data_IF_706582733508
#
_entry.id   IF_706582733508
#
_cell.length_a   1.000
_cell.length_b   1.000
_cell.length_c   1.000
_cell.angle_alpha   90.00
_cell.angle_beta   90.00
_cell.angle_gamma   90.00
#
_symmetry.space_group_name_H-M   'P 1'
#
loop_
_entity.id
_entity.type
_entity.pdbx_description
1 polymer ?
#
# COMPACT_ATOMS: atom_id res chain seq x y z
N UNK A 1 -24.34 -44.10 -22.77
CA UNK A 1 -23.86 -42.85 -23.60
C UNK A 1 -24.20 -41.79 -22.19
N UNK A 2 -23.06 -40.82 -21.81
CA UNK A 2 -22.85 -39.82 -20.47
C UNK A 2 -23.73 -39.10 -20.76
N UNK A 3 -24.11 -38.43 -19.67
CA UNK A 3 -25.87 -37.58 -19.84
C UNK A 3 -25.07 -36.24 -19.73
N UNK A 4 -25.34 -35.27 -20.52
CA UNK A 4 -24.67 -33.42 -20.60
C UNK A 4 -25.12 -32.95 -19.15
N UNK A 5 -24.42 -32.59 -18.52
CA UNK A 5 -24.48 -32.14 -17.11
C UNK A 5 -25.21 -30.17 -17.69
N UNK A 6 -26.29 -30.19 -17.99
CA UNK A 6 -27.01 -28.58 -17.71
C UNK A 6 -26.28 -27.78 -17.18
N UNK A 7 -25.79 -26.74 -17.80
CA UNK A 7 -24.92 -25.24 -17.39
C UNK A 7 -25.53 -24.82 -15.66
N UNK A 8 -24.62 -25.55 -15.00
CA UNK A 8 -25.02 -25.33 -13.33
C UNK A 8 -25.14 -23.48 -13.95
N UNK A 9 -25.68 -22.72 -13.27
CA UNK A 9 -25.34 -21.12 -12.84
C UNK A 9 -24.64 -21.57 -12.10
N UNK A 10 -23.36 -20.35 -12.86
CA UNK A 10 -22.15 -20.32 -11.76
C UNK A 10 -22.78 -19.93 -10.29
N UNK A 11 -22.16 -19.84 -9.45
CA UNK A 11 -23.19 -19.80 -7.88
C UNK A 11 -21.50 -19.22 -7.99
N UNK A 12 -21.77 -17.29 -8.17
CA UNK A 12 -20.70 -16.39 -7.67
C UNK A 12 -20.35 -16.99 -6.76
N UNK A 13 -19.14 -16.89 -6.20
CA UNK A 13 -18.30 -16.94 -4.71
C UNK A 13 -18.88 -15.94 -4.32
N UNK A 14 -19.39 -16.20 -2.92
CA UNK A 14 -19.83 -15.42 -1.69
C UNK A 14 -18.51 -14.67 -1.50
N UNK A 15 -18.76 -13.15 -1.25
CA UNK A 15 -17.54 -11.92 -1.23
C UNK A 15 -17.08 -12.52 0.07
N UNK A 16 -15.44 -13.12 -0.43
CA UNK A 16 -14.80 -13.37 0.43
C UNK A 16 -14.45 -11.83 2.18
N UNK A 17 -15.13 -12.48 3.01
CA UNK A 17 -14.28 -11.58 4.37
C UNK A 17 -13.45 -10.47 4.09
N UNK A 18 -12.08 -10.72 3.26
CA UNK A 18 -10.80 -9.60 2.56
C UNK A 18 -11.45 -8.94 1.73
N UNK A 19 -12.91 -8.93 1.15
CA UNK A 19 -13.51 -8.19 0.30
C UNK A 19 -14.47 -6.95 1.29
N UNK A 20 -14.61 -7.21 2.47
CA UNK A 20 -15.42 -6.03 3.04
C UNK A 20 -14.37 -5.53 4.15
N UNK A 21 -13.48 -4.48 3.36
CA UNK A 21 -12.69 -3.77 4.24
C UNK A 21 -13.48 -2.81 4.01
N UNK A 22 -14.19 -1.94 4.89
CA UNK A 22 -15.05 -0.42 5.13
C UNK A 22 -13.85 0.56 4.93
N UNK A 23 -13.19 1.45 4.57
CA UNK A 23 -12.62 2.33 4.42
C UNK A 23 -11.91 2.99 5.78
N UNK A 24 -10.59 2.55 6.30
CA UNK A 24 -10.72 3.33 6.81
C UNK A 24 -10.58 4.82 7.70
N UNK A 25 -11.22 5.13 8.53
CA UNK A 25 -10.91 6.51 8.82
C UNK A 25 -9.37 6.89 9.17
N UNK A 26 -9.38 8.23 7.84
CA UNK A 26 -8.30 8.95 8.41
C UNK A 26 -7.80 9.13 9.93
N UNK A 27 -7.40 8.38 10.59
CA UNK A 27 -7.25 8.41 12.01
C UNK A 27 -5.51 8.86 12.62
N UNK A 28 -5.23 9.75 13.62
CA UNK A 28 -3.60 9.44 14.06
C UNK A 28 -3.45 7.89 14.56
N UNK A 29 -4.04 7.45 14.89
CA UNK A 29 -3.69 5.92 14.88
C UNK A 29 -3.38 5.14 13.93
N UNK A 30 -3.98 4.97 12.63
CA UNK A 30 -4.36 4.57 11.59
C UNK A 30 -2.48 5.29 10.87
N UNK A 31 -2.63 6.21 11.05
CA UNK A 31 -1.13 7.39 10.47
C UNK A 31 0.28 6.64 11.30
N UNK A 32 -0.01 5.90 12.91
CA UNK A 32 1.21 6.14 13.29
C UNK A 32 1.69 4.25 13.34
N UNK A 33 0.52 3.91 13.12
CA UNK A 33 -0.03 2.30 12.36
C UNK A 33 1.28 2.04 11.41
N UNK A 34 0.79 2.97 10.36
CA UNK A 34 1.17 3.17 8.82
C UNK A 34 2.92 2.99 8.91
N UNK A 35 3.30 4.36 9.69
CA UNK A 35 4.40 4.58 9.74
C UNK A 35 5.52 4.00 10.78
N UNK A 36 4.73 2.97 11.79
CA UNK A 36 5.22 2.04 12.66
C UNK A 36 5.69 1.09 11.95
N UNK A 37 4.98 0.31 10.90
CA UNK A 37 5.06 -0.93 10.35
C UNK A 37 5.89 -0.73 9.56
N UNK A 38 6.11 0.65 8.48
CA UNK A 38 7.20 1.31 7.56
C UNK A 38 8.18 1.07 7.97
N UNK A 39 8.82 1.88 9.67
CA UNK A 39 9.82 1.89 10.38
C UNK A 39 10.24 0.82 10.78
N UNK A 40 9.78 -0.19 11.34
CA UNK A 40 10.33 -1.56 11.62
C UNK A 40 10.89 -2.19 10.39
N UNK A 41 9.92 -2.17 9.09
CA UNK A 41 10.86 -2.77 8.27
C UNK A 41 11.91 -2.08 7.69
N UNK A 42 11.72 -0.94 7.46
CA UNK A 42 13.38 -0.38 7.22
C UNK A 42 14.73 -0.78 8.19
N UNK A 43 14.29 -0.76 9.49
CA UNK A 43 15.12 -1.40 10.41
C UNK A 43 15.78 -2.69 10.64
N UNK A 44 14.54 -3.19 9.72
CA UNK A 44 14.81 -4.51 9.83
C UNK A 44 16.20 -5.02 9.23
N UNK A 45 16.03 -4.09 7.77
CA UNK A 45 16.14 -4.73 5.76
C UNK A 45 17.49 -3.85 6.00
N UNK A 46 18.22 -2.90 7.14
CA UNK A 46 19.22 -1.82 7.13
C UNK A 46 19.07 -0.98 5.72
N UNK A 47 17.48 -0.45 5.82
CA UNK A 47 17.63 0.42 4.49
C UNK A 47 17.14 2.11 4.80
N UNK A 48 17.42 2.63 4.63
CA UNK A 48 17.67 3.98 4.36
C UNK A 48 16.79 4.80 3.21
N UNK A 49 15.21 4.84 4.02
CA UNK A 49 14.03 5.49 2.72
C UNK A 49 14.63 6.48 2.37
N UNK A 50 15.03 7.77 2.92
CA UNK A 50 15.35 8.84 2.66
C UNK A 50 16.53 9.14 1.51
N UNK A 51 17.31 7.99 1.21
CA UNK A 51 18.12 7.82 0.06
C UNK A 51 17.33 7.50 -1.43
N UNK A 52 16.53 6.88 -1.45
CA UNK A 52 15.24 6.65 -2.50
C UNK A 52 14.73 7.82 -2.92
N UNK A 53 14.10 9.00 -1.70
CA UNK A 53 13.23 10.02 -1.69
C UNK A 53 14.04 11.02 -2.36
N UNK A 54 15.44 11.14 -2.33
CA UNK A 54 16.81 12.53 -2.70
C UNK A 54 16.51 12.12 -4.03
N UNK A 55 16.22 11.11 -4.76
CA UNK A 55 16.39 10.94 -6.11
C UNK A 55 15.45 12.16 -6.98
N UNK A 56 14.52 12.27 -6.15
CA UNK A 56 12.96 13.18 -6.69
C UNK A 56 12.95 14.44 -6.53
N UNK A 57 14.04 14.34 -4.98
CA UNK A 57 14.09 16.22 -4.62
C UNK A 57 15.02 16.64 -5.39
N UNK A 58 15.06 17.23 -6.78
CA UNK A 58 16.49 18.08 -7.06
C UNK A 58 16.65 18.92 -6.43
N UNK A 59 15.77 19.75 -6.12
CA UNK A 59 16.34 21.25 -5.44
C UNK A 59 16.88 21.09 -3.98
N UNK A 60 16.21 19.31 -3.51
CA UNK A 60 16.46 19.37 -2.25
C UNK A 60 15.73 20.60 -1.23
N UNK A 61 14.30 20.54 -1.76
CA UNK A 61 13.16 21.55 -1.10
C UNK A 61 12.31 20.60 0.12
N UNK A 62 12.71 19.64 0.54
CA UNK A 62 12.04 18.45 0.86
C UNK A 62 10.35 17.97 0.34
N UNK A 63 10.43 18.42 -1.22
CA UNK A 63 9.07 18.15 -1.73
C UNK A 63 9.64 17.45 -2.50
N UNK A 64 8.22 15.97 -2.76
CA UNK A 64 8.42 15.54 -3.40
C UNK A 64 7.08 15.39 -4.61
N UNK A 65 7.01 14.68 -5.73
CA UNK A 65 4.92 14.70 -6.11
C UNK A 65 4.71 13.58 -5.39
N UNK A 66 3.67 13.07 -5.48
CA UNK A 66 2.68 11.68 -4.74
C UNK A 66 3.08 10.73 -5.55
N UNK A 67 3.50 10.65 -6.82
CA UNK A 67 3.64 9.05 -7.81
C UNK A 67 5.21 9.31 -7.43
N UNK A 68 6.16 10.35 -7.15
CA UNK A 68 7.64 10.02 -6.83
C UNK A 68 7.67 9.50 -5.38
N UNK A 69 7.36 9.93 -4.53
CA UNK A 69 6.89 9.48 -3.36
C UNK A 69 6.94 7.95 -3.27
N UNK A 70 5.73 7.23 -3.63
CA UNK A 70 5.11 5.97 -4.25
C UNK A 70 6.13 4.87 -4.79
N UNK A 71 6.34 5.32 -5.96
CA UNK A 71 7.81 4.56 -6.75
C UNK A 71 9.02 4.89 -5.86
N UNK A 72 9.53 5.76 -4.67
CA UNK A 72 10.44 5.45 -3.58
C UNK A 72 10.45 5.00 -2.66
N UNK A 73 9.22 4.65 -2.26
CA UNK A 73 8.61 3.75 -1.07
C UNK A 73 8.99 1.97 -2.25
N UNK A 74 8.09 1.72 -3.10
CA UNK A 74 8.38 0.54 -3.95
C UNK A 74 10.08 0.37 -4.29
N UNK A 75 10.99 0.96 -4.47
CA UNK A 75 12.01 0.71 -4.51
C UNK A 75 12.83 0.84 -3.55
N UNK A 76 12.59 1.70 -2.26
CA UNK A 76 12.92 1.37 -0.95
C UNK A 76 12.79 -0.06 -0.44
N UNK A 77 12.38 -1.30 -1.34
CA UNK A 77 12.05 -2.19 -0.60
C UNK A 77 10.90 -2.05 1.20
N UNK A 78 10.21 -1.38 1.21
CA UNK A 78 9.63 -0.94 2.26
C UNK A 78 7.95 -1.23 1.84
N UNK A 79 7.03 -2.29 2.03
CA UNK A 79 6.20 -2.55 1.15
C UNK A 79 4.85 -1.85 2.31
N UNK A 80 3.91 -0.79 1.77
CA UNK A 80 3.21 -0.02 2.36
C UNK A 80 2.02 -0.45 1.18
N UNK A 81 0.06 -0.44 1.71
CA UNK A 81 -0.06 -0.69 0.67
C UNK A 81 -0.70 1.11 0.13
N UNK A 82 -1.34 0.33 -1.00
CA UNK A 82 -1.55 1.83 -2.41
C UNK A 82 -2.65 2.70 -1.43
N UNK A 83 -3.43 2.21 -0.80
CA UNK A 83 -4.22 2.77 0.54
C UNK A 83 -3.36 3.60 1.41
N UNK A 84 -2.85 3.07 2.08
CA UNK A 84 -2.04 3.90 2.92
C UNK A 84 -1.07 4.29 2.30
N UNK A 85 -0.21 4.28 1.31
CA UNK A 85 0.80 5.86 1.17
C UNK A 85 -0.47 7.11 0.40
N UNK A 86 -1.46 6.74 0.06
CA UNK A 86 -2.36 7.69 -0.06
C UNK A 86 -2.57 8.66 1.09
N UNK A 87 -3.12 7.78 2.40
CA UNK A 87 -3.18 8.66 3.20
C UNK A 87 -1.77 9.42 3.91
N UNK A 88 -0.59 8.94 3.95
CA UNK A 88 0.58 9.72 4.00
C UNK A 88 0.50 10.71 3.33
N UNK A 89 0.56 10.97 1.78
CA UNK A 89 0.51 11.91 1.38
C UNK A 89 -0.23 12.79 1.30
N UNK A 90 -1.70 12.90 1.91
CA UNK A 90 -2.88 13.97 1.85
C UNK A 90 -3.02 13.92 3.49
N UNK A 91 -1.81 14.32 3.96
CA UNK A 91 -1.75 14.67 5.53
C UNK A 91 -2.10 16.32 5.35
#
# INVERSE_FOLDING_TARGET
>A
MPSMVTKQELVECPPFARDNLDPEDVSEEVIVRILTSAKRQAVIKSVSVMEFMKDYDRHREGEILESDFKRALDNSSVIIKEEEATILCNM
#
